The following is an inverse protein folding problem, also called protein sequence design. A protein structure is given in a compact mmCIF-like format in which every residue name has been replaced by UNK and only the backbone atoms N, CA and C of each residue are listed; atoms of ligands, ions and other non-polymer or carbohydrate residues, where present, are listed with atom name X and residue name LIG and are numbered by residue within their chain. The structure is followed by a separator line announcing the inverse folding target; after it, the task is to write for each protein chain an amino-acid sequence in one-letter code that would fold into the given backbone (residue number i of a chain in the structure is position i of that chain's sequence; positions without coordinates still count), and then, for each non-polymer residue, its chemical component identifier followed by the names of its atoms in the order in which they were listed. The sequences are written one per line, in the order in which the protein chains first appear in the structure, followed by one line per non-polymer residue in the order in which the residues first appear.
data_IF_774175020437
#
_entry.id   IF_774175020437
#
_cell.length_a   1.000
_cell.length_b   1.000
_cell.length_c   1.000
_cell.angle_alpha   90.00
_cell.angle_beta   90.00
_cell.angle_gamma   90.00
#
_symmetry.space_group_name_H-M   'P 1'
#
loop_
_entity.id
_entity.type
_entity.pdbx_description
1 polymer ?
#
# COMPACT_ATOMS: atom_id res chain seq x y z
N UNK A 1 -16.87 -0.01 -4.21
CA UNK A 1 -17.57 1.73 -4.58
C UNK A 1 -17.05 2.92 -4.43
N UNK A 2 -17.27 3.88 -4.79
CA UNK A 2 -16.40 5.12 -3.97
C UNK A 2 -16.53 5.13 -2.70
N UNK A 3 -18.02 5.23 -2.20
CA UNK A 3 -18.28 4.91 -0.25
C UNK A 3 -17.60 3.87 0.67
N UNK A 4 -17.23 2.97 -0.27
CA UNK A 4 -16.63 1.91 0.53
C UNK A 4 -16.28 1.93 1.51
N UNK A 5 -16.30 1.36 2.75
CA UNK A 5 -15.32 1.76 3.87
C UNK A 5 -13.73 0.78 3.68
N UNK A 6 -13.77 -0.16 3.39
CA UNK A 6 -12.05 -0.86 2.64
C UNK A 6 -11.52 -0.45 1.66
N UNK A 7 -10.26 -0.68 1.78
CA UNK A 7 -9.07 0.28 1.43
C UNK A 7 -9.36 -0.52 -0.17
N UNK A 8 -9.84 0.80 -0.91
CA UNK A 8 -9.69 0.41 -2.29
C UNK A 8 -8.87 0.01 -3.06
N UNK A 9 -9.36 -0.91 -4.43
CA UNK A 9 -8.58 -1.93 -5.13
C UNK A 9 -8.39 -1.95 -6.48
N UNK A 10 -9.40 -0.96 -6.83
CA UNK A 10 -9.24 -0.56 -8.47
C UNK A 10 -9.19 0.73 -8.17
N UNK A 11 -9.04 1.70 -9.29
CA UNK A 11 -8.81 2.95 -9.64
C UNK A 11 -10.13 3.86 -10.09
N UNK A 12 -11.28 3.02 -10.27
CA UNK A 12 -12.81 3.93 -10.25
C UNK A 12 -13.04 3.90 -8.80
N UNK A 13 -12.55 3.18 -8.24
CA UNK A 13 -13.19 3.51 -6.65
C UNK A 13 -12.19 4.37 -5.54
N UNK A 14 -10.65 5.05 -6.33
CA UNK A 14 -10.11 5.98 -5.54
C UNK A 14 -10.26 7.30 -6.39
N UNK A 15 -10.81 8.46 -5.49
CA UNK A 15 -10.80 9.63 -6.03
C UNK A 15 -9.66 10.46 -6.15
N UNK A 16 -9.14 11.37 -6.72
CA UNK A 16 -8.39 11.46 -6.93
C UNK A 16 -6.92 12.00 -6.51
N UNK A 17 -6.54 10.49 -7.20
CA UNK A 17 -5.22 9.99 -6.60
C UNK A 17 -4.14 9.72 -8.01
N UNK A 18 -4.31 9.65 -8.69
CA UNK A 18 -3.63 9.25 -10.43
C UNK A 18 -2.14 9.09 -10.31
N UNK A 19 -2.31 10.94 -9.71
CA UNK A 19 -0.63 10.90 -9.39
C UNK A 19 0.27 10.15 -8.79
N UNK A 20 -0.26 9.52 -7.33
CA UNK A 20 0.37 8.97 -6.70
C UNK A 20 0.43 7.59 -6.87
N UNK A 21 -0.18 7.34 -7.32
CA UNK A 21 -0.70 5.52 -8.19
C UNK A 21 0.50 5.68 -9.54
N UNK A 22 0.53 6.92 -10.25
CA UNK A 22 1.30 6.80 -11.10
C UNK A 22 2.66 6.59 -10.87
N UNK A 23 3.02 7.51 -9.72
CA UNK A 23 4.45 7.68 -9.05
C UNK A 23 5.06 6.67 -8.53
N UNK A 24 3.90 5.83 -8.03
CA UNK A 24 4.26 3.68 -7.83
C UNK A 24 4.68 3.24 -8.53
N UNK A 25 3.76 3.08 -10.19
CA UNK A 25 3.77 2.72 -10.76
C UNK A 25 5.47 2.61 -11.52
N UNK A 26 5.92 4.02 -11.75
CA UNK A 26 6.88 4.78 -12.32
C UNK A 26 7.94 4.31 -11.31
N UNK A 27 8.38 4.27 -9.67
CA UNK A 27 9.25 3.70 -8.75
C UNK A 27 9.24 2.01 -9.15
N UNK A 28 8.30 1.14 -9.00
CA UNK A 28 8.57 -0.18 -9.66
C UNK A 28 8.87 -0.41 -10.74
N UNK A 29 8.79 0.55 -11.92
CA UNK A 29 9.37 0.14 -13.10
C UNK A 29 10.80 0.54 -12.98
N UNK A 30 11.29 1.53 -12.13
CA UNK A 30 12.53 2.11 -12.43
C UNK A 30 13.42 1.28 -11.58
N UNK A 31 14.93 1.81 -11.17
CA UNK A 31 15.98 1.14 -10.37
C UNK A 31 16.01 1.63 -9.14
N UNK A 32 14.75 2.70 -8.81
CA UNK A 32 14.89 3.12 -6.99
C UNK A 32 14.51 1.73 -6.22
N UNK A 33 14.84 1.52 -5.09
CA UNK A 33 15.13 0.27 -4.16
C UNK A 33 14.18 0.71 -3.16
N UNK A 34 13.92 1.95 -2.37
CA UNK A 34 12.80 2.33 -1.56
C UNK A 34 12.44 3.29 -1.76
N UNK A 35 10.67 3.18 -1.65
CA UNK A 35 9.69 4.20 -1.55
C UNK A 35 9.21 4.25 -0.39
N UNK A 36 8.87 5.24 0.53
CA UNK A 36 7.81 5.34 1.46
C UNK A 36 6.64 6.24 1.22
N UNK A 37 5.62 5.75 1.71
CA UNK A 37 4.31 6.48 1.32
C UNK A 37 3.67 6.86 3.24
N UNK A 38 3.95 8.10 2.96
CA UNK A 38 3.46 9.07 4.43
C UNK A 38 2.33 9.70 4.26
N UNK A 39 1.44 10.18 5.24
CA UNK A 39 0.87 10.95 5.38
C UNK A 39 -0.24 10.46 7.03
N UNK A 40 -1.66 11.55 6.98
CA UNK A 40 -2.41 11.22 8.71
C UNK A 40 -3.03 9.74 8.30
N UNK A 41 -3.31 9.41 9.28
CA UNK A 41 -4.36 8.14 9.33
C UNK A 41 -5.69 8.55 8.73
N UNK A 42 -6.27 7.29 7.79
CA UNK A 42 -7.15 7.14 6.85
C UNK A 42 -6.88 8.25 6.12
N UNK A 43 -5.85 8.85 5.46
CA UNK A 43 -5.76 9.82 4.37
C UNK A 43 -6.01 8.43 3.02
N UNK A 44 -5.91 7.29 2.48
CA UNK A 44 -6.01 6.60 1.93
C UNK A 44 -4.31 5.84 1.83
N UNK A 45 -3.79 5.70 2.07
CA UNK A 45 -2.84 4.99 1.92
C UNK A 45 -2.15 3.70 1.45
N UNK A 46 -3.17 3.20 2.39
CA UNK A 46 -3.01 1.55 1.81
C UNK A 46 -4.00 1.53 0.83
N UNK A 47 -4.95 2.28 0.10
CA UNK A 47 -5.65 2.44 -1.40
C UNK A 47 -5.10 2.58 -2.34
N UNK A 48 -4.50 3.50 -2.11
CA UNK A 48 -3.49 3.99 -3.54
C UNK A 48 -2.39 2.88 -3.38
N UNK A 49 -1.85 2.42 -2.35
CA UNK A 49 -0.91 1.19 -2.86
C UNK A 49 -1.52 0.02 -3.40
N UNK A 50 -2.75 -0.72 -2.89
CA UNK A 50 -3.30 -1.60 -3.56
C UNK A 50 -3.92 -1.56 -5.30
N UNK A 51 -3.96 -0.56 -5.25
CA UNK A 51 -4.68 0.16 -6.58
C UNK A 51 -3.11 -0.13 -7.85
N UNK A 52 -2.34 0.31 -6.98
CA UNK A 52 -0.59 0.54 -7.91
C UNK A 52 -0.44 -0.71 -7.92
N UNK A 53 -0.41 -1.87 -6.99
CA UNK A 53 -0.06 -3.51 -6.55
C UNK A 53 -0.92 -4.07 -7.81
N UNK A 54 -2.15 -3.84 -8.22
CA UNK A 54 -2.97 -4.33 -8.70
C UNK A 54 -3.07 -3.93 -10.67
N UNK A 55 -2.58 -2.73 -10.97
CA UNK A 55 -1.79 -2.61 -11.57
C UNK A 55 -1.08 -3.02 -12.45
N UNK A 56 0.02 -3.20 -11.98
CA UNK A 56 1.23 -3.29 -12.19
C UNK A 56 1.65 -4.81 -12.87
N UNK A 57 0.48 -5.52 -11.91
CA UNK A 57 0.26 -6.90 -12.57
C UNK A 57 2.19 -7.83 -12.10
N UNK A 58 3.14 -7.28 -10.84
CA UNK A 58 4.16 -8.04 -10.48
C UNK A 58 3.81 -8.99 -9.47
N UNK A 59 4.58 -10.17 -9.65
CA UNK A 59 4.64 -10.82 -8.08
C UNK A 59 5.30 -9.91 -7.21
N UNK A 60 4.14 -9.87 -5.65
CA UNK A 60 4.79 -9.13 -4.58
C UNK A 60 4.20 -9.79 -3.44
N UNK A 61 4.90 -9.69 -2.58
CA UNK A 61 4.97 -9.99 -0.85
C UNK A 61 3.95 -8.92 -0.26
N UNK A 62 2.62 -8.88 0.48
CA UNK A 62 2.29 -7.71 1.03
C UNK A 62 1.98 -8.15 2.67
N UNK A 63 2.63 -7.29 3.30
CA UNK A 63 2.67 -7.73 4.66
C UNK A 63 1.98 -6.50 5.61
N UNK A 64 0.84 -7.03 5.82
CA UNK A 64 0.07 -5.77 6.63
C UNK A 64 0.45 -6.23 8.45
N UNK A 65 1.54 -4.69 8.75
CA UNK A 65 2.01 -4.90 9.45
C UNK A 65 1.02 -4.77 11.21
N UNK A 66 -0.12 -4.38 10.55
CA UNK A 66 -1.06 -4.07 11.54
C UNK A 66 -1.40 -5.35 12.15
N UNK A 67 -1.40 -6.41 11.89
CA UNK A 67 -2.11 -7.60 12.31
C UNK A 67 -0.97 -8.31 12.89
N UNK A 68 0.57 -7.15 13.15
CA UNK A 68 1.81 -8.32 13.24
C UNK A 68 1.52 -7.86 15.48
N UNK A 69 1.88 -8.64 16.62
CA UNK A 69 2.30 -8.80 17.62
C UNK A 69 3.24 -7.91 18.27
N UNK A 70 2.66 -6.91 18.87
CA UNK A 70 3.88 -5.96 19.39
C UNK A 70 5.00 -6.33 19.97
N UNK A 71 5.11 -8.10 20.05
CA UNK A 71 6.72 -8.41 20.68
C UNK A 71 6.93 -9.57 19.59
N UNK A 72 8.21 -9.01 19.29
CA UNK A 72 8.50 -10.45 18.38
C UNK A 72 10.30 -10.42 18.83
N UNK A 73 10.69 -9.90 20.28
CA UNK A 73 11.81 -10.08 21.27
C UNK A 73 12.02 -12.13 21.18
N UNK A 74 13.62 -11.90 21.22
CA UNK A 74 13.37 -13.75 21.57
C UNK A 74 13.13 -14.12 22.95
N UNK A 75 13.06 -13.30 23.34
CA UNK A 75 12.15 -13.34 25.01
C UNK A 75 11.02 -14.10 25.06
N UNK A 76 10.18 -14.14 24.22
CA UNK A 76 8.87 -14.76 23.83
C UNK A 76 9.32 -16.20 23.53
N UNK A 77 9.82 -16.60 23.36
CA UNK A 77 10.41 -17.80 22.19
C UNK A 77 11.54 -18.72 23.46
N UNK A 78 11.59 -17.86 24.98
CA UNK A 78 11.90 -19.09 25.66
C UNK A 78 10.94 -19.02 26.89
#
# INVERSE_FOLDING_TARGET
MLFDIEPKTRREGLFDRDNEVDSILNFIRGRSRFLEIYGIRRVGKTSVLRVALNEVNIPYCYIDARTLENDFTKRRFY
#
